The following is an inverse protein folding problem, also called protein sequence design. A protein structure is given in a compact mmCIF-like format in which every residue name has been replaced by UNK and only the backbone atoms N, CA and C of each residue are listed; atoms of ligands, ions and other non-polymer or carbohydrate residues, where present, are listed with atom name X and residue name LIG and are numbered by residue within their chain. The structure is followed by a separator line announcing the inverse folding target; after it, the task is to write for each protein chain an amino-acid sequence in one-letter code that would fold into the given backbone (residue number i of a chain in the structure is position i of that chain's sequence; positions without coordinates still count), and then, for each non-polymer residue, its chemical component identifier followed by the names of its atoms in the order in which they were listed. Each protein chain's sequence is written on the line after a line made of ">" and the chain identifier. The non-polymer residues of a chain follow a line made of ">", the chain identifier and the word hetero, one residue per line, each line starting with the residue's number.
data_IF_027637120865
#
_entry.id   IF_027637120865
#
_cell.length_a   1.000
_cell.length_b   1.000
_cell.length_c   1.000
_cell.angle_alpha   90.00
_cell.angle_beta   90.00
_cell.angle_gamma   90.00
#
_symmetry.space_group_name_H-M   'P 1'
#
loop_
_entity.id
_entity.type
_entity.pdbx_description
1 polymer ?
#
# COMPACT_ATOMS: atom_id res chain seq x y z
N UNK A 1 -13.28 11.65 -30.16
CA UNK A 1 -13.97 10.41 -29.74
C UNK A 1 -12.93 9.27 -28.97
N UNK A 2 -13.52 8.60 -27.75
CA UNK A 2 -12.65 8.61 -26.88
C UNK A 2 -11.54 7.63 -26.78
N UNK A 3 -10.89 8.08 -25.96
CA UNK A 3 -9.57 7.29 -25.55
C UNK A 3 -9.82 5.73 -24.75
N UNK A 4 -9.11 4.59 -25.18
CA UNK A 4 -9.36 3.65 -24.86
C UNK A 4 -8.50 3.31 -23.34
N UNK A 5 -9.45 3.45 -22.48
CA UNK A 5 -8.93 3.54 -21.14
C UNK A 5 -8.66 1.71 -20.79
N UNK A 6 -6.98 1.47 -20.80
CA UNK A 6 -6.16 0.53 -19.83
C UNK A 6 -7.21 0.38 -18.58
N UNK A 7 -8.69 0.17 -18.25
CA UNK A 7 -8.85 -0.22 -16.94
C UNK A 7 -8.74 -1.71 -16.65
N UNK A 8 -7.94 -2.56 -16.72
CA UNK A 8 -7.93 -4.19 -17.11
C UNK A 8 -6.56 -4.47 -16.20
N UNK A 9 -5.91 -3.68 -15.48
CA UNK A 9 -4.98 -3.88 -13.73
C UNK A 9 -5.10 -3.93 -13.08
N UNK A 10 -6.17 -3.02 -12.62
CA UNK A 10 -6.51 -3.23 -11.02
C UNK A 10 -7.73 -4.66 -10.83
N UNK A 11 -8.19 -4.54 -10.88
CA UNK A 11 -9.31 -6.20 -10.85
C UNK A 11 -8.20 -7.34 -10.43
N UNK A 12 -7.41 -7.85 -11.39
CA UNK A 12 -6.88 -8.71 -11.41
C UNK A 12 -6.32 -9.20 -9.82
N UNK A 13 -5.51 -8.03 -9.40
CA UNK A 13 -4.65 -7.78 -8.20
C UNK A 13 -5.64 -7.79 -7.09
N UNK A 14 -6.67 -7.56 -7.04
CA UNK A 14 -7.91 -7.78 -6.19
C UNK A 14 -8.44 -8.97 -5.89
N UNK A 15 -8.56 -9.39 -7.20
CA UNK A 15 -8.88 -11.49 -7.43
C UNK A 15 -7.60 -12.19 -6.77
N UNK A 16 -6.39 -11.80 -7.15
CA UNK A 16 -5.25 -12.55 -6.95
C UNK A 16 -4.81 -12.07 -5.45
N UNK A 17 -4.85 -10.96 -4.37
CA UNK A 17 -4.33 -11.17 -3.23
C UNK A 17 -5.41 -11.09 -2.31
N UNK A 18 -6.51 -11.63 -2.49
CA UNK A 18 -7.79 -13.07 -1.95
C UNK A 18 -8.49 -11.63 -0.82
N UNK A 19 -9.54 -11.64 -1.38
CA UNK A 19 -10.93 -11.29 -0.58
C UNK A 19 -11.06 -9.61 -0.40
N UNK A 20 -12.01 -9.29 0.45
CA UNK A 20 -12.40 -8.01 0.30
C UNK A 20 -11.16 -7.02 1.01
N UNK A 21 -10.18 -6.74 0.32
CA UNK A 21 -9.19 -5.52 0.62
C UNK A 21 -9.47 -4.54 0.43
N UNK A 22 -9.05 -3.26 1.06
CA UNK A 22 -8.94 -1.92 0.93
C UNK A 22 -7.90 -1.21 1.42
N UNK A 23 -7.46 -0.26 0.48
CA UNK A 23 -6.18 0.14 0.80
C UNK A 23 -6.60 1.75 1.18
N UNK A 24 -6.29 2.07 2.14
CA UNK A 24 -6.54 3.80 2.79
C UNK A 24 -5.69 4.89 2.56
N UNK A 25 -5.47 6.12 2.42
CA UNK A 25 -4.28 6.58 2.84
C UNK A 25 -4.70 7.10 3.93
N UNK A 26 -3.93 7.76 4.56
CA UNK A 26 -4.19 9.21 5.83
C UNK A 26 -5.60 9.41 5.99
N UNK A 27 -5.79 9.81 5.64
CA UNK A 27 -7.26 10.89 5.57
C UNK A 27 -8.25 9.48 5.39
N UNK A 28 -8.37 8.25 5.16
CA UNK A 28 -9.04 7.27 5.01
C UNK A 28 -9.74 7.43 3.43
N UNK A 29 -8.94 7.78 2.26
CA UNK A 29 -9.43 8.15 0.93
C UNK A 29 -9.36 6.77 0.51
N UNK A 30 -10.33 5.71 -0.33
CA UNK A 30 -9.34 4.90 -0.88
C UNK A 30 -8.76 5.23 -1.85
N UNK A 31 -7.69 3.98 -1.68
CA UNK A 31 -6.27 4.10 -2.75
C UNK A 31 -6.87 2.75 -3.95
N UNK A 32 -7.46 2.04 -3.05
CA UNK A 32 -7.29 0.48 -3.75
C UNK A 32 -8.15 -0.44 -2.81
N UNK A 33 -9.24 -1.39 -4.17
CA UNK A 33 -10.22 -2.14 -3.39
C UNK A 33 -11.35 -1.71 -3.72
N UNK A 34 -12.69 -1.74 -2.49
CA UNK A 34 -13.75 -1.66 -2.35
C UNK A 34 -13.98 -0.76 -1.60
N UNK A 35 -15.11 -0.40 -0.98
CA UNK A 35 -15.09 0.58 0.56
C UNK A 35 -15.16 -0.25 1.33
N UNK A 36 -14.68 -0.39 2.66
CA UNK A 36 -14.71 -1.54 3.27
C UNK A 36 -15.77 -1.65 4.51
N UNK A 37 -16.54 -2.57 5.36
CA UNK A 37 -17.23 -2.32 5.88
C UNK A 37 -16.84 -2.28 7.23
N UNK A 38 -18.08 -1.45 8.00
CA UNK A 38 -17.15 -1.03 9.75
C UNK A 38 -16.51 -2.25 10.40
N UNK A 39 -16.86 -3.18 9.94
CA UNK A 39 -17.02 -4.29 10.86
C UNK A 39 -14.94 -5.14 10.53
N UNK A 40 -14.60 -4.28 9.23
CA UNK A 40 -13.43 -5.48 8.53
C UNK A 40 -11.86 -4.66 9.85
N UNK A 41 -11.23 -5.19 10.01
CA UNK A 41 -10.22 -4.86 10.66
C UNK A 41 -9.44 -3.87 9.81
N UNK A 42 -8.77 -3.27 11.42
CA UNK A 42 -7.95 -2.20 10.40
C UNK A 42 -6.40 -2.15 10.49
N UNK A 43 -5.50 -1.96 9.72
CA UNK A 43 -3.79 -2.83 10.07
C UNK A 43 -3.51 -1.58 9.54
N UNK A 44 -2.72 -0.86 10.37
CA UNK A 44 -1.51 -0.09 9.93
C UNK A 44 -0.60 -0.15 8.59
N UNK A 45 -0.47 0.53 7.92
CA UNK A 45 1.10 0.72 6.89
C UNK A 45 1.59 1.91 7.99
N UNK A 46 3.08 1.36 8.05
CA UNK A 46 4.13 2.55 9.02
C UNK A 46 5.32 2.27 8.16
N UNK A 47 5.94 3.84 8.56
CA UNK A 47 7.39 3.94 7.60
C UNK A 47 8.28 4.36 9.15
N UNK A 48 8.48 4.19 9.90
CA UNK A 48 9.36 4.31 10.98
C UNK A 48 8.84 5.24 11.96
N UNK A 49 7.68 4.66 12.38
CA UNK A 49 6.58 5.60 13.10
C UNK A 49 5.50 6.35 12.56
N UNK A 50 6.16 6.78 10.84
CA UNK A 50 4.93 7.66 10.35
C UNK A 50 3.88 6.90 9.76
N UNK A 51 2.73 6.97 9.99
CA UNK A 51 1.65 6.54 9.90
C UNK A 51 1.24 6.61 7.97
N UNK A 52 1.67 6.11 7.00
CA UNK A 52 1.07 6.23 5.29
C UNK A 52 -0.20 5.90 5.33
N UNK A 53 -1.18 5.46 5.93
CA UNK A 53 -2.36 4.69 5.72
C UNK A 53 -2.47 3.72 6.38
N UNK A 54 -3.61 2.66 5.88
CA UNK A 54 -4.29 1.74 6.15
C UNK A 54 -4.53 0.45 5.21
N UNK A 55 -4.28 -1.09 6.08
CA UNK A 55 -5.27 -2.02 5.14
C UNK A 55 -6.57 -2.50 5.83
N UNK A 56 -7.83 -2.22 5.01
CA UNK A 56 -9.05 -2.83 5.64
C UNK A 56 -9.33 -4.40 4.92
N UNK A 57 -9.87 -5.20 5.86
CA UNK A 57 -10.30 -6.09 5.06
C UNK A 57 -10.51 -7.55 6.30
N UNK A 58 -10.84 -8.86 5.86
CA UNK A 58 -10.34 -9.74 6.74
C UNK A 58 -9.39 -10.27 6.89
N UNK A 59 -9.11 -11.59 7.18
CA UNK A 59 -8.29 -12.32 7.23
C UNK A 59 -6.96 -12.24 6.46
N UNK A 60 -7.01 -11.59 5.39
CA UNK A 60 -5.86 -11.42 4.62
C UNK A 60 -4.89 -9.89 4.43
N UNK A 61 -6.21 -8.96 4.99
CA UNK A 61 -5.81 -7.50 5.24
C UNK A 61 -3.99 -7.29 6.27
N UNK A 62 -4.10 -8.36 6.99
CA UNK A 62 -2.70 -8.19 8.25
C UNK A 62 -1.86 -8.79 7.51
N UNK A 63 -1.58 -9.86 6.60
CA UNK A 63 -0.48 -9.80 5.59
C UNK A 63 -0.04 -9.09 5.00
N UNK A 64 -0.93 -8.25 4.02
CA UNK A 64 -1.06 -7.17 3.18
C UNK A 64 -0.21 -5.87 3.53
N UNK A 65 -0.79 -5.85 5.09
CA UNK A 65 -0.15 -4.92 5.83
C UNK A 65 1.16 -4.93 6.24
N UNK A 66 1.41 -6.16 6.58
CA UNK A 66 2.75 -6.26 6.82
C UNK A 66 3.68 -6.55 5.92
N UNK A 67 3.32 -7.12 4.18
CA UNK A 67 4.02 -6.80 3.06
C UNK A 67 4.14 -5.02 2.55
N UNK A 68 3.12 -3.99 2.57
CA UNK A 68 3.19 -2.88 2.27
C UNK A 68 4.40 -2.33 3.31
N UNK A 69 4.64 -2.57 4.82
CA UNK A 69 5.32 -2.09 5.56
C UNK A 69 7.06 -2.53 5.19
N UNK A 70 7.03 -3.56 4.71
CA UNK A 70 8.49 -4.40 4.32
C UNK A 70 8.91 -3.51 3.18
N UNK A 71 7.85 -3.26 1.99
CA UNK A 71 8.02 -2.54 1.36
C UNK A 71 8.49 -1.20 1.18
N UNK A 72 7.69 -0.46 1.74
CA UNK A 72 8.08 1.10 2.28
C UNK A 72 9.38 1.03 2.55
N UNK A 73 9.56 0.19 3.51
CA UNK A 73 10.84 0.60 4.63
C UNK A 73 12.02 -0.22 3.76
N UNK A 74 12.32 -1.54 2.56
CA UNK A 74 12.73 -1.53 1.87
C UNK A 74 13.03 -0.28 1.00
N UNK A 75 12.48 0.23 0.17
CA UNK A 75 12.38 1.36 -0.32
C UNK A 75 13.38 2.82 0.15
N UNK A 76 13.09 3.06 1.24
CA UNK A 76 13.34 4.11 2.06
C UNK A 76 14.83 3.93 2.31
N UNK A 77 15.15 2.42 2.68
CA UNK A 77 16.62 2.04 2.91
C UNK A 77 17.21 2.08 1.78
N UNK A 78 16.90 1.79 0.39
CA UNK A 78 17.65 1.67 -0.82
C UNK A 78 17.87 3.05 -1.24
N UNK A 79 16.83 4.42 -1.06
CA UNK A 79 17.22 6.14 -1.08
C UNK A 79 17.78 6.26 0.08
N UNK A 80 18.16 5.77 1.26
CA UNK A 80 18.93 6.42 1.64
C UNK A 80 20.57 6.18 1.65
N UNK A 81 21.19 4.84 0.93
CA UNK A 81 21.97 4.61 0.40
C UNK A 81 22.64 5.05 -0.45
N UNK A 82 21.85 5.74 -1.81
CA UNK A 82 22.20 6.13 -2.65
C UNK A 82 22.51 7.47 -2.60
N UNK A 83 21.65 8.64 -1.33
CA UNK A 83 22.20 9.39 -1.14
C UNK A 83 23.51 9.65 -0.25
N UNK A 84 23.82 8.73 0.41
CA UNK A 84 25.07 8.99 1.49
C UNK A 84 26.33 8.39 0.54
N UNK A 85 26.09 7.73 -0.60
CA UNK A 85 26.78 7.63 -1.56
C UNK A 85 27.73 8.59 -2.47
N UNK A 86 26.59 9.52 -3.02
CA UNK A 86 26.73 11.06 -3.35
C UNK A 86 27.49 11.87 -2.57
N UNK A 87 26.94 11.84 -0.66
CA UNK A 87 27.99 12.33 -0.52
C UNK A 87 29.11 12.22 -0.28
N UNK A 88 29.69 10.88 0.20
CA UNK A 88 30.89 10.43 0.48
C UNK A 88 31.71 11.02 -0.72
N UNK A 89 31.64 10.96 -2.11
CA UNK A 89 32.25 11.73 -3.15
C UNK A 89 32.23 13.28 -3.53
N UNK A 90 32.11 13.85 -2.41
CA UNK A 90 32.05 15.39 -2.62
C UNK A 90 33.03 15.92 -1.90
#
# INVERSE_FOLDING_TARGET
>A
MPKKTSRHCSSYLINSLGGDISIQDIDEQLLFGDEPDDSSGKYKIDLKGTTLGWVRGGENARPIAALLNYLANRELERRSIAIETLENYR
#
